data_IF_393133664497
#
_entry.id   IF_393133664497
#
_cell.length_a   1.000
_cell.length_b   1.000
_cell.length_c   1.000
_cell.angle_alpha   90.00
_cell.angle_beta   90.00
_cell.angle_gamma   90.00
#
_symmetry.space_group_name_H-M   'P 1'
#
loop_
_entity.id
_entity.type
_entity.pdbx_description
1 polymer ?
#
# COMPACT_ATOMS: atom_id res chain seq x y z
N UNK A 1 21.31 37.70 23.66
CA UNK A 1 20.35 37.53 22.79
C UNK A 1 20.17 36.12 22.57
N UNK A 2 19.46 35.52 22.85
CA UNK A 2 19.19 33.66 22.18
C UNK A 2 17.94 33.88 21.76
N UNK A 3 17.97 33.79 20.35
CA UNK A 3 16.81 33.78 19.23
C UNK A 3 16.56 32.38 19.79
N UNK A 4 15.15 31.75 20.06
CA UNK A 4 14.39 31.29 20.46
C UNK A 4 14.23 30.80 18.67
N UNK A 5 14.21 30.15 18.14
CA UNK A 5 13.09 29.71 17.07
C UNK A 5 11.95 28.62 17.60
N UNK A 6 10.84 29.34 17.11
CA UNK A 6 9.44 28.16 17.42
C UNK A 6 9.52 27.60 16.04
N UNK A 7 9.85 26.28 16.39
CA UNK A 7 9.23 25.54 14.78
C UNK A 7 8.23 25.42 15.58
N UNK A 8 7.09 25.98 14.90
CA UNK A 8 4.94 25.77 14.48
C UNK A 8 5.31 24.72 14.04
N UNK A 9 5.21 23.44 14.29
CA UNK A 9 4.53 22.34 13.82
C UNK A 9 3.37 22.46 13.55
N UNK A 10 2.99 22.92 12.35
CA UNK A 10 1.38 22.60 11.21
C UNK A 10 1.40 21.09 11.23
N UNK A 11 1.00 20.47 12.28
CA UNK A 11 0.47 19.08 12.61
C UNK A 11 -0.80 19.03 11.44
N UNK A 12 -1.17 18.13 10.62
CA UNK A 12 -1.41 17.64 9.66
C UNK A 12 -3.15 17.57 10.05
N UNK A 13 -3.97 18.23 10.09
CA UNK A 13 -5.05 18.06 9.83
C UNK A 13 -5.42 16.79 9.59
N UNK A 14 -6.38 16.15 10.34
CA UNK A 14 -6.82 14.53 10.04
C UNK A 14 -7.98 14.55 9.19
N UNK A 15 -7.27 13.57 7.90
CA UNK A 15 -8.93 13.94 6.55
C UNK A 15 -10.17 13.49 7.85
N UNK A 16 -11.33 14.65 6.99
CA UNK A 16 -12.67 14.12 7.03
C UNK A 16 -13.15 12.91 6.28
N UNK A 17 -13.88 11.99 6.91
CA UNK A 17 -14.41 10.79 6.13
C UNK A 17 -15.94 11.71 5.52
N UNK A 18 -15.77 10.98 4.04
CA UNK A 18 -16.71 11.69 3.25
C UNK A 18 -18.19 10.58 3.56
N UNK A 19 -19.22 11.37 2.89
CA UNK A 19 -20.28 10.76 3.22
C UNK A 19 -20.74 10.18 1.75
N UNK A 20 -19.62 9.63 1.49
CA UNK A 20 -20.34 8.97 0.26
C UNK A 20 -20.19 7.18 0.58
N UNK A 21 -21.27 7.00 -0.09
CA UNK A 21 -21.48 5.45 0.44
C UNK A 21 -21.44 4.28 -0.35
N UNK A 22 -21.12 4.72 -1.63
CA UNK A 22 -20.60 3.60 -2.80
C UNK A 22 -18.90 4.16 -3.46
N UNK A 23 -18.47 3.05 -4.40
CA UNK A 23 -17.00 3.33 -4.81
C UNK A 23 -17.61 4.37 -5.72
N UNK A 24 -18.51 4.38 -6.75
CA UNK A 24 -19.18 5.42 -7.52
C UNK A 24 -19.59 6.88 -7.14
N UNK A 25 -19.95 6.98 -5.84
CA UNK A 25 -19.95 8.37 -5.66
C UNK A 25 -18.69 8.98 -4.67
N UNK A 26 -17.68 8.04 -4.10
CA UNK A 26 -16.67 8.29 -4.11
C UNK A 26 -15.83 8.90 -5.50
N UNK A 27 -16.09 8.59 -6.21
CA UNK A 27 -15.31 8.96 -7.61
C UNK A 27 -14.06 7.80 -7.58
N UNK A 28 -14.33 6.50 -6.84
CA UNK A 28 -13.12 5.16 -7.27
C UNK A 28 -13.53 4.68 -8.39
N UNK A 29 -12.82 3.82 -9.28
CA UNK A 29 -12.97 3.08 -10.10
C UNK A 29 -11.87 1.81 -10.20
N UNK A 30 -12.18 0.75 -10.80
CA UNK A 30 -11.31 -0.52 -11.01
C UNK A 30 -10.29 -0.19 -11.59
N UNK A 31 -9.03 -0.48 -10.82
CA UNK A 31 -7.59 0.00 -12.51
C UNK A 31 -7.95 -1.31 -12.97
N UNK A 32 -8.29 -2.37 -13.21
CA UNK A 32 -8.15 -3.51 -14.06
C UNK A 32 -9.19 -3.08 -15.10
N UNK A 33 -10.36 -2.11 -15.32
CA UNK A 33 -10.99 -1.45 -16.23
C UNK A 33 -10.29 -0.43 -17.41
N UNK A 34 -8.83 -0.08 -16.55
CA UNK A 34 -7.96 0.23 -17.27
C UNK A 34 -6.42 -0.15 -17.58
N UNK A 35 -6.10 -1.17 -16.81
CA UNK A 35 -5.09 -2.08 -17.31
C UNK A 35 -5.33 -3.98 -16.84
N UNK A 36 -6.29 -4.32 -17.73
CA UNK A 36 -6.63 -6.02 -17.51
C UNK A 36 -5.82 -6.91 -17.29
N UNK A 37 -4.34 -6.69 -17.68
CA UNK A 37 -2.96 -7.24 -17.33
C UNK A 37 -2.44 -7.07 -15.87
N UNK A 38 -3.21 -6.60 -15.33
CA UNK A 38 -2.60 -6.12 -13.90
C UNK A 38 -3.17 -7.52 -12.96
N UNK A 39 -1.79 -7.99 -12.26
CA UNK A 39 -2.04 -9.42 -11.46
C UNK A 39 -2.86 -8.66 -9.98
N UNK A 40 -4.07 -9.12 -9.72
CA UNK A 40 -4.66 -9.11 -8.31
C UNK A 40 -4.42 -9.79 -7.37
N UNK A 41 -3.97 -9.61 -5.97
CA UNK A 41 -3.70 -10.42 -5.38
C UNK A 41 -3.53 -9.58 -3.69
N UNK A 42 -5.17 -8.91 -3.74
CA UNK A 42 -5.44 -8.01 -2.54
C UNK A 42 -5.84 -8.84 -1.42
N UNK A 43 -4.89 -8.57 -0.52
CA UNK A 43 -4.72 -9.37 0.73
C UNK A 43 -5.75 -9.19 1.87
N UNK A 44 -5.99 -8.12 1.66
CA UNK A 44 -7.40 -8.20 2.86
C UNK A 44 -8.46 -8.39 2.25
N UNK A 45 -8.72 -8.87 0.96
CA UNK A 45 -9.63 -9.43 0.90
C UNK A 45 -9.94 -10.96 0.81
N UNK A 46 -8.57 -11.69 1.68
CA UNK A 46 -8.46 -12.95 2.04
C UNK A 46 -8.01 -13.02 3.65
N UNK A 47 -7.74 -14.44 3.93
CA UNK A 47 -6.90 -14.37 4.65
C UNK A 47 -5.36 -14.45 4.84
N UNK A 48 -4.46 -14.75 3.90
CA UNK A 48 -3.31 -13.90 3.80
C UNK A 48 -2.67 -12.73 3.79
N UNK A 49 -3.17 -12.45 5.24
CA UNK A 49 -2.23 -11.10 5.70
C UNK A 49 -2.50 -10.85 7.16
N UNK A 50 -1.82 -9.86 7.79
CA UNK A 50 -1.08 -10.11 9.00
C UNK A 50 -2.33 -10.27 9.58
N UNK A 51 -3.30 -9.83 9.78
CA UNK A 51 -4.47 -9.98 10.69
C UNK A 51 -5.31 -11.32 10.71
N UNK A 52 -4.62 -12.66 9.87
CA UNK A 52 -5.24 -13.86 9.59
C UNK A 52 -6.56 -14.22 8.52
N UNK A 53 -7.34 -12.57 8.62
CA UNK A 53 -8.56 -13.17 8.06
C UNK A 53 -9.10 -11.98 7.42
N UNK A 54 -10.33 -12.03 6.35
CA UNK A 54 -10.49 -11.01 5.38
C UNK A 54 -10.85 -9.86 6.67
N UNK A 55 -10.45 -8.51 5.96
CA UNK A 55 -10.44 -7.67 6.72
C UNK A 55 -12.07 -6.74 6.69
N UNK A 56 -12.36 -6.31 7.78
CA UNK A 56 -13.60 -5.74 7.58
C UNK A 56 -13.72 -4.31 6.21
N UNK A 57 -14.43 -4.48 5.61
CA UNK A 57 -14.71 -3.61 4.19
C UNK A 57 -14.22 -3.56 2.89
N UNK A 58 -13.62 -4.87 3.09
CA UNK A 58 -13.29 -5.77 1.82
C UNK A 58 -14.43 -6.98 1.58
N UNK A 59 -14.94 -6.82 0.64
CA UNK A 59 -16.42 -7.67 0.14
C UNK A 59 -15.61 -8.25 -1.04
N UNK A 60 -14.65 -7.88 -1.81
CA UNK A 60 -14.34 -8.37 -3.41
C UNK A 60 -12.76 -7.98 -3.38
N UNK A 61 -12.24 -8.56 -3.92
CA UNK A 61 -10.50 -8.84 -4.44
C UNK A 61 -10.79 -7.29 -5.76
N UNK A 62 -10.68 -6.49 -5.20
CA UNK A 62 -10.26 -5.40 -6.36
C UNK A 62 -9.88 -4.16 -6.22
N UNK A 63 -9.12 -3.75 -7.28
CA UNK A 63 -8.44 -2.68 -6.52
C UNK A 63 -8.82 -1.06 -6.94
N UNK A 64 -9.19 -0.56 -6.32
CA UNK A 64 -10.02 0.91 -6.41
C UNK A 64 -8.70 1.60 -6.33
N UNK A 65 -9.13 2.88 -7.23
CA UNK A 65 -8.36 3.85 -6.79
C UNK A 65 -9.09 5.44 -7.55
N UNK A 66 -8.66 6.51 -7.23
CA UNK A 66 -9.45 7.64 -8.00
C UNK A 66 -8.64 7.91 -9.03
N UNK A 67 -9.45 8.02 -10.63
CA UNK A 67 -9.59 8.29 -11.70
C UNK A 67 -7.80 8.82 -12.02
N UNK A 68 -7.55 9.98 -11.65
CA UNK A 68 -5.74 10.38 -12.09
C UNK A 68 -4.85 9.24 -11.35
N UNK A 69 -5.00 8.76 -10.41
CA UNK A 69 -3.79 7.80 -9.76
C UNK A 69 -4.25 6.32 -10.62
N UNK A 70 -5.49 6.01 -10.95
CA UNK A 70 -5.66 4.68 -11.96
C UNK A 70 -4.87 4.72 -13.09
N UNK A 71 -5.59 6.08 -14.00
CA UNK A 71 -4.51 6.64 -15.37
C UNK A 71 -3.53 5.91 -15.24
N UNK A 72 -2.44 6.33 -14.11
CA UNK A 72 -1.12 6.73 -13.89
C UNK A 72 -0.80 5.65 -13.98
N UNK A 73 -1.05 4.47 -12.64
CA UNK A 73 -1.20 3.61 -12.68
C UNK A 73 -1.38 2.14 -13.98
N UNK A 74 -2.01 2.26 -14.63
CA UNK A 74 -2.06 1.66 -15.88
C UNK A 74 -1.06 1.94 -16.79
N UNK A 75 -0.82 3.60 -17.06
CA UNK A 75 0.50 3.67 -17.75
C UNK A 75 1.88 2.90 -17.34
N UNK A 76 2.11 2.95 -15.83
CA UNK A 76 3.22 2.42 -15.52
C UNK A 76 3.31 1.00 -15.92
N UNK A 77 1.75 -0.42 -15.38
CA UNK A 77 1.65 -1.45 -16.06
C UNK A 77 1.44 -1.05 -17.39
N UNK A 78 1.35 -0.45 -18.22
CA UNK A 78 1.88 -0.90 -20.03
C UNK A 78 3.39 -0.70 -19.99
N UNK A 79 3.82 0.34 -19.46
CA UNK A 79 5.44 0.31 -20.08
C UNK A 79 6.36 -0.99 -18.58
N UNK A 80 6.00 -1.55 -17.99
CA UNK A 80 7.06 -3.07 -17.42
C UNK A 80 6.15 -4.11 -17.87
N UNK A 81 5.28 -3.49 -18.75
CA UNK A 81 4.64 -5.24 -19.68
C UNK A 81 5.55 -4.99 -20.61
N UNK A 82 6.05 -4.48 -21.13
CA UNK A 82 6.60 -3.91 -22.85
C UNK A 82 8.14 -4.37 -22.16
N UNK A 83 8.84 -4.33 -20.89
CA UNK A 83 9.70 -4.83 -20.25
C UNK A 83 9.81 -6.54 -19.70
N UNK A 84 8.68 -7.05 -20.13
CA UNK A 84 8.51 -8.47 -19.72
C UNK A 84 8.11 -8.34 -18.39
N UNK A 85 7.74 -7.05 -17.39
CA UNK A 85 7.47 -7.37 -16.05
C UNK A 85 6.05 -7.03 -16.08
N UNK A 86 5.05 -7.72 -14.78
CA UNK A 86 3.85 -7.02 -14.49
C UNK A 86 3.35 -6.61 -12.83
N UNK A 87 2.94 -5.96 -13.27
CA UNK A 87 2.19 -5.44 -11.76
C UNK A 87 1.34 -5.98 -10.96
N UNK A 88 1.79 -6.25 -9.99
CA UNK A 88 1.11 -7.24 -8.60
C UNK A 88 0.58 -6.50 -7.76
N UNK A 89 -0.90 -6.30 -7.85
CA UNK A 89 -1.66 -4.97 -6.28
C UNK A 89 -1.80 -6.12 -5.33
N UNK A 90 -1.29 -5.89 -3.95
CA UNK A 90 -1.42 -6.21 -2.52
C UNK A 90 -2.59 -5.04 -1.74
N UNK A 91 -2.67 -3.94 -2.10
CA UNK A 91 -3.92 -3.48 -1.86
C UNK A 91 -3.59 -2.20 -2.59
N UNK A 92 -5.22 -1.41 -2.55
CA UNK A 92 -5.21 0.11 -3.34
C UNK A 92 -6.19 0.67 -2.42
N UNK A 93 -7.47 1.35 -2.54
CA UNK A 93 -7.82 1.74 -1.40
C UNK A 93 -8.34 1.08 -0.46
N UNK A 94 -8.06 1.62 0.65
CA UNK A 94 -8.81 0.67 2.00
C UNK A 94 -9.21 1.82 2.99
N UNK A 95 -10.73 1.15 3.03
CA UNK A 95 -11.55 1.51 3.93
C UNK A 95 -11.59 2.33 4.79
N UNK A 96 -12.11 3.23 5.75
CA UNK A 96 -11.43 3.93 7.08
C UNK A 96 -11.84 2.50 8.26
N UNK A 97 -12.89 2.00 7.94
CA UNK A 97 -13.13 1.00 8.67
C UNK A 97 -12.14 -0.41 8.35
N UNK A 98 -11.41 -0.52 7.59
CA UNK A 98 -10.58 -1.20 7.70
C UNK A 98 -9.21 -0.84 8.74
N UNK A 99 -9.29 0.11 8.43
CA UNK A 99 -7.77 0.89 9.22
C UNK A 99 -7.92 0.74 11.24
N UNK A 100 -9.65 0.96 11.42
CA UNK A 100 -10.27 0.83 12.55
C UNK A 100 -9.66 -0.90 13.07
N UNK A 101 -9.99 -1.97 12.06
CA UNK A 101 -9.71 -2.90 12.13
C UNK A 101 -8.47 -3.58 12.28
N UNK A 102 -7.28 -3.08 11.74
CA UNK A 102 -6.01 -2.97 11.75
C UNK A 102 -5.49 -2.54 13.54
N UNK A 103 -5.92 -1.50 13.92
CA UNK A 103 -5.62 -0.83 15.21
C UNK A 103 -6.45 -1.52 16.15
N UNK A 104 -7.50 -2.18 16.29
CA UNK A 104 -8.20 -2.90 17.18
C UNK A 104 -7.34 -4.87 17.22
N UNK A 105 -6.74 -5.21 15.82
CA UNK A 105 -5.89 -6.23 15.58
C UNK A 105 -4.77 -6.27 16.43
N UNK A 106 -3.91 -4.68 16.14
CA UNK A 106 -2.85 -4.73 16.47
C UNK A 106 -2.87 -4.41 18.62
N UNK A 107 -3.59 -3.90 18.94
CA UNK A 107 -3.97 -3.48 20.26
C UNK A 107 -4.32 -4.94 21.31
N UNK A 108 -5.02 -6.26 20.42
CA UNK A 108 -5.21 -6.93 20.44
C UNK A 108 -3.72 -7.81 20.52
N UNK A 109 -2.82 -8.09 22.06
CA UNK A 109 -1.47 -8.42 22.60
C UNK A 109 -1.83 -10.08 22.37
N UNK A 110 -3.22 -10.83 22.48
CA UNK A 110 -3.37 -11.63 22.91
C UNK A 110 -3.14 -12.80 21.66
N UNK A 111 -3.18 -11.66 20.38
CA UNK A 111 -3.50 -13.11 18.80
C UNK A 111 -1.83 -12.81 18.43
N UNK A 112 -0.94 -13.37 18.39
CA UNK A 112 0.19 -14.35 17.89
C UNK A 112 0.26 -14.54 17.12
N UNK A 113 -0.81 -15.42 16.13
CA UNK A 113 -1.07 -15.98 15.56
C UNK A 113 -0.62 -16.06 13.64
N UNK A 114 -0.27 -14.82 13.44
CA UNK A 114 0.72 -14.34 12.17
C UNK A 114 1.63 -13.84 12.37
N UNK A 115 2.41 -13.49 13.14
CA UNK A 115 3.86 -13.51 14.25
C UNK A 115 4.78 -13.81 13.39
N UNK A 116 5.19 -15.49 13.29
CA UNK A 116 6.10 -15.66 12.58
C UNK A 116 6.09 -15.47 11.44
N UNK A 117 5.29 -15.28 10.75
CA UNK A 117 5.40 -14.36 9.18
C UNK A 117 5.59 -13.24 8.97
N UNK A 118 4.70 -12.63 9.67
CA UNK A 118 4.72 -10.81 9.62
C UNK A 118 5.33 -9.97 10.28
N UNK A 119 5.89 -10.47 11.39
CA UNK A 119 6.60 -9.74 12.25
C UNK A 119 7.44 -10.47 13.67
N UNK A 120 8.02 -11.54 13.06
CA UNK A 120 8.79 -12.10 13.56
C UNK A 120 9.86 -12.01 14.73
N UNK A 121 10.62 -10.29 14.37
CA UNK A 121 11.62 -9.95 15.42
C UNK A 121 11.37 -8.48 16.18
N UNK A 122 9.71 -8.00 15.94
CA UNK A 122 8.84 -7.33 16.28
C UNK A 122 7.93 -7.74 17.18
N UNK A 123 8.07 -7.16 18.88
CA UNK A 123 7.07 -7.03 19.81
C UNK A 123 6.05 -6.19 19.22
N UNK A 124 4.48 -6.92 19.33
CA UNK A 124 3.23 -6.73 18.91
C UNK A 124 3.13 -5.22 19.14
N UNK A 125 3.48 -5.17 20.55
CA UNK A 125 3.14 -3.42 20.98
C UNK A 125 3.86 -2.12 20.35
N UNK A 126 5.24 -2.86 19.23
CA UNK A 126 5.50 -1.61 18.82
C UNK A 126 4.96 -1.54 17.20
N UNK A 127 3.64 -2.37 16.80
CA UNK A 127 2.77 -2.34 15.69
C UNK A 127 2.22 -0.93 15.76
N UNK A 128 1.60 -0.79 16.45
CA UNK A 128 0.89 0.62 16.60
C UNK A 128 1.65 2.05 16.72
N UNK A 129 1.60 2.63 15.88
CA UNK A 129 2.68 3.74 15.95
C UNK A 129 3.88 3.64 14.66
N UNK A 130 4.94 2.62 14.68
CA UNK A 130 5.71 2.21 14.28
C UNK A 130 5.04 1.85 12.35
N UNK A 131 4.50 0.73 12.35
CA UNK A 131 3.70 0.25 11.45
C UNK A 131 2.64 0.19 10.70
N UNK A 132 1.94 0.73 11.73
CA UNK A 132 0.42 0.92 12.24
C UNK A 132 -0.57 1.87 12.36
N UNK A 133 -0.56 2.78 11.23
CA UNK A 133 -1.09 3.92 11.96
C UNK A 133 -2.46 4.17 11.90
N UNK A 134 -3.00 5.11 12.69
CA UNK A 134 -4.45 5.42 13.44
C UNK A 134 -5.09 6.21 11.95
N UNK A 135 -4.48 6.46 11.02
CA UNK A 135 -4.71 7.13 9.64
C UNK A 135 -4.44 6.67 8.82
N UNK A 136 -4.54 6.45 7.24
CA UNK A 136 -4.01 6.02 6.05
C UNK A 136 -4.13 6.80 5.00
N UNK A 137 -3.27 7.01 4.37
CA UNK A 137 -3.28 7.39 2.58
C UNK A 137 -3.82 6.81 1.63
N UNK A 138 -4.23 5.23 2.23
CA UNK A 138 -4.87 4.78 0.95
C UNK A 138 -6.36 4.73 1.15
N UNK A 139 -7.10 5.58 2.42
CA UNK A 139 -8.37 5.83 2.67
C UNK A 139 -8.87 6.69 1.66
N UNK A 140 -7.49 8.00 1.15
CA UNK A 140 -7.94 8.81 0.15
C UNK A 140 -7.76 8.25 -1.36
N UNK A 141 -8.06 7.18 -1.68
CA UNK A 141 -7.49 6.20 -2.75
C UNK A 141 -6.89 6.88 -3.82
N UNK A 142 -5.67 7.24 -3.64
CA UNK A 142 -4.28 7.74 -4.19
C UNK A 142 -2.92 7.01 -3.60
N UNK A 143 -3.21 5.92 -2.98
CA UNK A 143 -2.07 5.24 -2.26
C UNK A 143 -2.28 4.03 -2.56
N UNK A 144 -1.40 2.99 -2.70
CA UNK A 144 -1.32 1.44 -3.13
C UNK A 144 -0.20 0.91 -2.54
N UNK A 145 -0.25 -0.57 -2.24
CA UNK A 145 1.05 -1.16 -2.54
C UNK A 145 1.07 -2.43 -3.23
N UNK A 146 1.90 -2.64 -4.13
CA UNK A 146 2.47 -3.06 -4.98
C UNK A 146 3.61 -4.07 -5.38
N UNK A 147 3.86 -4.99 -6.25
CA UNK A 147 5.54 -5.67 -6.59
C UNK A 147 5.26 -6.30 -8.03
N UNK A 148 6.33 -6.52 -8.19
CA UNK A 148 6.84 -7.19 -9.87
C UNK A 148 6.66 -8.53 -9.99
N UNK A 149 6.00 -9.34 -10.86
CA UNK A 149 6.12 -10.04 -11.30
C UNK A 149 7.32 -10.23 -12.66
N UNK A 150 7.86 -11.11 -12.71
CA UNK A 150 8.85 -11.42 -13.80
C UNK A 150 8.26 -12.39 -14.92
N UNK A 151 7.91 -12.20 -16.08
CA UNK A 151 7.22 -12.86 -17.07
C UNK A 151 7.91 -13.00 -17.88
N UNK A 152 9.23 -12.60 -18.46
CA UNK A 152 10.04 -12.58 -19.05
C UNK A 152 10.70 -14.31 -19.89
N UNK A 153 10.63 -15.51 -19.07
CA UNK A 153 10.74 -16.84 -19.13
C UNK A 153 9.95 -17.61 -18.97
N UNK A 154 8.79 -17.26 -19.34
CA UNK A 154 7.49 -18.02 -19.25
C UNK A 154 6.68 -17.67 -18.24
N UNK A 155 6.47 -18.55 -17.38
CA UNK A 155 5.17 -18.57 -16.49
C UNK A 155 5.76 -17.12 -15.52
N UNK A 156 4.76 -16.11 -15.43
CA UNK A 156 4.87 -15.04 -14.77
C UNK A 156 5.59 -15.88 -13.21
N UNK A 157 6.63 -15.21 -12.16
CA UNK A 157 6.86 -15.45 -11.16
C UNK A 157 7.29 -14.42 -10.43
N UNK A 158 6.58 -14.13 -8.94
CA UNK A 158 6.65 -12.82 -8.16
C UNK A 158 8.68 -12.42 -8.34
N UNK A 159 8.72 -11.51 -7.85
CA UNK A 159 10.37 -10.97 -8.09
C UNK A 159 11.02 -11.07 -6.34
N UNK A 160 11.70 -11.43 -6.39
CA UNK A 160 12.82 -11.10 -5.08
C UNK A 160 12.39 -10.01 -4.91
N UNK A 161 12.01 -9.35 -3.53
CA UNK A 161 12.21 -8.18 -2.82
C UNK A 161 12.81 -7.80 -1.45
N UNK A 162 13.54 -9.09 -1.15
CA UNK A 162 13.91 -8.99 0.27
C UNK A 162 13.13 -9.52 1.14
N UNK A 163 11.90 -9.24 1.22
CA UNK A 163 11.17 -9.58 1.79
C UNK A 163 9.33 -9.60 1.43
N UNK A 164 8.74 -10.60 1.86
CA UNK A 164 7.23 -10.15 2.00
C UNK A 164 6.86 -9.07 1.76
N UNK A 165 5.26 -8.66 0.97
CA UNK A 165 4.10 -7.56 1.62
C UNK A 165 4.17 -7.76 3.29
N UNK A 166 3.69 -6.78 3.46
CA UNK A 166 3.10 -6.46 5.09
C UNK A 166 4.12 -6.98 5.76
N UNK A 167 5.45 -7.10 5.95
CA UNK A 167 6.67 -7.83 6.65
C UNK A 167 6.81 -6.12 7.10
N UNK A 168 6.64 -6.47 8.48
CA UNK A 168 6.65 -5.34 9.12
C UNK A 168 8.41 -6.05 10.23
N UNK A 169 9.31 -4.93 9.57
CA UNK A 169 10.51 -5.28 9.67
C UNK A 169 11.19 -4.24 9.28
N UNK A 170 12.39 -3.90 9.51
CA UNK A 170 12.97 -2.89 9.11
C UNK A 170 13.79 -3.27 7.65
N UNK A 171 13.99 -4.68 7.41
CA UNK A 171 14.03 -4.90 6.25
C UNK A 171 13.38 -4.74 4.96
N UNK A 172 12.23 -4.34 5.24
CA UNK A 172 11.12 -3.91 4.25
C UNK A 172 11.44 -2.55 3.92
N UNK A 173 12.05 -2.00 4.47
CA UNK A 173 12.06 -0.35 4.62
C UNK A 173 13.46 -0.58 2.73
N UNK A 174 12.62 0.74 1.98
CA UNK A 174 13.15 0.50 0.24
C UNK A 174 14.58 0.11 0.47
N UNK A 175 15.58 0.76 0.67
CA UNK A 175 17.26 1.32 1.14
C UNK A 175 18.02 -0.12 1.86
N UNK A 176 16.94 -0.67 2.80
CA UNK A 176 17.46 -1.48 3.67
C UNK A 176 18.80 -1.94 3.37
N UNK A 177 19.86 -1.76 4.60
CA UNK A 177 21.00 -2.30 4.04
C UNK A 177 21.44 -3.71 4.32
N UNK A 178 20.32 -4.18 4.72
CA UNK A 178 20.48 -5.94 4.83
C UNK A 178 20.46 -6.19 3.34
N UNK A 179 19.27 -5.71 2.06
CA UNK A 179 19.31 -6.54 1.32
C UNK A 179 20.23 -6.75 -0.06
N UNK A 180 20.05 -7.63 -0.80
CA UNK A 180 21.04 -8.29 -2.05
C UNK A 180 21.29 -6.90 -2.80
N UNK A 181 22.46 -6.71 -3.37
CA UNK A 181 22.56 -6.04 -4.66
C UNK A 181 21.01 -6.49 -5.55
N UNK A 182 21.03 -7.15 -6.11
CA UNK A 182 20.08 -7.87 -6.95
C UNK A 182 18.79 -7.75 -6.32
N UNK A 183 17.99 -7.45 -5.02
CA UNK A 183 17.02 -7.15 -4.40
C UNK A 183 17.08 -5.75 -4.31
N UNK A 184 17.61 -4.88 -4.23
CA UNK A 184 18.08 -3.44 -4.23
C UNK A 184 17.61 -3.05 -5.50
N UNK A 185 18.55 -3.81 -6.99
CA UNK A 185 18.06 -3.46 -8.14
C UNK A 185 16.49 -3.35 -8.66
N UNK A 186 16.07 -4.32 -8.23
CA UNK A 186 14.60 -4.91 -8.40
C UNK A 186 13.67 -3.83 -7.27
N UNK A 187 13.96 -3.38 -6.13
CA UNK A 187 13.25 -2.33 -5.50
C UNK A 187 12.99 -1.23 -6.35
N UNK A 188 15.05 -0.88 -6.97
CA UNK A 188 14.92 0.50 -7.68
C UNK A 188 14.08 0.64 -9.15
N UNK A 189 13.98 -0.77 -9.55
CA UNK A 189 13.13 -0.90 -10.41
C UNK A 189 12.00 -0.47 -10.32
N UNK A 190 10.99 -0.90 -9.98
CA UNK A 190 9.87 -0.37 -9.43
C UNK A 190 9.59 0.59 -8.99
N UNK A 191 10.79 1.29 -8.09
CA UNK A 191 10.84 2.87 -7.46
C UNK A 191 10.85 4.12 -8.40
N UNK A 192 11.40 3.58 -9.69
CA UNK A 192 11.78 4.44 -11.00
C UNK A 192 10.33 3.99 -11.60
N UNK A 193 9.95 2.98 -11.77
CA UNK A 193 8.40 3.19 -12.57
C UNK A 193 7.53 4.02 -12.63
N UNK A 194 7.23 3.60 -10.90
CA UNK A 194 6.28 4.72 -10.02
C UNK A 194 6.99 6.24 -10.03
N UNK A 195 7.83 6.14 -9.87
CA UNK A 195 8.12 7.35 -10.01
C UNK A 195 7.97 8.16 -11.62
N UNK A 196 7.96 7.40 -12.60
CA UNK A 196 7.94 8.39 -13.97
C UNK A 196 6.20 8.54 -13.83
N UNK A 197 5.79 8.18 -13.49
CA UNK A 197 4.08 8.22 -13.45
C UNK A 197 3.52 8.85 -12.20
N UNK A 198 4.68 9.56 -11.00
CA UNK A 198 3.70 11.09 -10.42
C UNK A 198 3.66 10.11 -8.92
N UNK A 199 4.45 9.11 -8.45
CA UNK A 199 4.24 8.49 -7.66
C UNK A 199 5.31 8.43 -6.39
N UNK A 200 5.18 8.49 -5.11
CA UNK A 200 6.17 8.86 -4.44
C UNK A 200 6.13 7.91 -3.60
N UNK A 201 7.29 6.92 -2.87
CA UNK A 201 7.32 5.54 -2.51
C UNK A 201 7.33 6.31 -0.99
N UNK A 202 6.42 5.50 0.04
CA UNK A 202 6.92 5.46 1.86
C UNK A 202 8.62 4.85 2.02
N UNK A 203 9.52 5.31 2.50
CA UNK A 203 10.87 4.83 2.31
C UNK A 203 10.78 3.62 3.37
N UNK A 204 9.89 3.58 4.44
CA UNK A 204 9.87 2.19 5.49
C UNK A 204 9.39 1.02 4.63
N UNK A 205 8.49 1.35 3.55
CA UNK A 205 7.79 0.18 2.79
C UNK A 205 8.54 0.16 1.20
N UNK A 206 8.98 -0.95 0.90
CA UNK A 206 9.46 -1.07 -0.57
C UNK A 206 8.16 -1.00 -1.57
N UNK A 207 7.14 -1.34 -0.70
CA UNK A 207 6.18 -1.82 -1.98
C UNK A 207 4.73 -0.70 -1.62
N UNK A 208 5.16 0.36 -0.82
CA UNK A 208 3.98 1.40 -0.74
C UNK A 208 3.88 2.48 -1.05
N UNK A 209 3.28 2.99 -2.55
CA UNK A 209 3.38 4.10 -2.60
C UNK A 209 1.83 4.94 -2.91
N UNK A 210 2.17 6.71 -2.60
CA UNK A 210 1.16 7.48 -2.86
C UNK A 210 1.08 8.29 -4.25
N UNK A 211 0.42 8.48 -4.66
CA UNK A 211 0.26 9.47 -6.41
C UNK A 211 0.28 11.17 -5.40
N UNK A 212 1.24 11.59 -5.55
CA UNK A 212 1.55 13.09 -5.58
C UNK A 212 0.32 13.91 -5.67
N UNK A 213 0.14 14.22 -6.95
CA UNK A 213 -1.13 14.88 -7.14
C UNK A 213 -2.35 14.00 -6.88
N UNK A 214 -2.32 13.83 -5.65
CA UNK A 214 -3.57 13.44 -4.85
C UNK A 214 -5.01 14.46 -4.85
N UNK A 215 -5.83 13.60 -5.53
CA UNK A 215 -7.30 14.57 -6.18
C UNK A 215 -7.86 15.18 -4.96
N UNK A 216 -8.60 14.41 -3.87
CA UNK A 216 -8.65 15.22 -2.38
C UNK A 216 -7.74 14.44 -0.91
N UNK A 217 -6.59 15.40 -1.03
CA UNK A 217 -5.62 14.56 -0.02
C UNK A 217 -6.08 15.10 1.20
N UNK A 218 -7.52 15.88 1.62
CA UNK A 218 -7.96 15.88 2.98
C UNK A 218 -9.19 15.00 3.66
N UNK A 219 -9.38 14.38 2.29
CA UNK A 219 -10.23 13.16 2.11
C UNK A 219 -10.08 12.09 2.31
N UNK A 220 -10.66 11.39 3.74
CA UNK A 220 -11.44 9.75 3.50
C UNK A 220 -12.01 8.94 3.14
N UNK A 221 -12.38 7.85 2.62
CA UNK A 221 -13.39 7.30 2.35
C UNK A 221 -13.47 6.15 3.07
N UNK A 222 -15.27 5.69 3.08
CA UNK A 222 -15.04 4.25 4.10
C UNK A 222 -16.22 3.85 2.92
N UNK A 223 -16.57 3.80 1.81
CA UNK A 223 -17.10 2.85 1.12
C UNK A 223 -16.71 1.58 1.06
N UNK A 224 -17.41 0.19 1.08
CA UNK A 224 -16.78 -1.49 0.76
C UNK A 224 -15.85 -1.56 -0.47
N UNK A 225 -15.07 -2.32 -0.57
CA UNK A 225 -14.73 -2.50 -2.08
C UNK A 225 -15.52 -3.86 -2.12
N UNK A 226 -16.48 -3.76 -3.35
CA UNK A 226 -17.09 -5.04 -3.57
C UNK A 226 -16.76 -5.40 -5.20
#
# INVERSE_FOLDING_TARGET
>A
MLLALLLSGVGAAQPHVSRATTAAQAGLIDVQRLAPNLAVDLRYAGSNNFTGRVVPGYLAPRCYLLRPAAEALARVAQRLESDGYRLQVFDCYRPVRAVQAFVAWAADLGDQSTKAQYYPRVDKRALLGDYIAETSGHSRGATLDLGLLDCRHGACAAVDMGTAFDFFDTRAHTDAPEITDAQRAQRRRLLRAMAAEGFANYPMEWWHFTFRSEPTPNTAYDVPVE
#
